data_IF_567475870838
#
_entry.id   IF_567475870838
#
_cell.length_a   1.000
_cell.length_b   1.000
_cell.length_c   1.000
_cell.angle_alpha   90.00
_cell.angle_beta   90.00
_cell.angle_gamma   90.00
#
_symmetry.space_group_name_H-M   'P 1'
#
loop_
_entity.id
_entity.type
_entity.pdbx_description
1 polymer ?
#
# COMPACT_ATOMS: atom_id res chain seq x y z
N UNK A 1 -0.72 14.95 1.06
CA UNK A 1 -1.92 14.47 -0.19
C UNK A 1 -1.07 13.04 -0.46
N UNK A 2 -1.36 11.77 -0.17
CA UNK A 2 -1.19 10.67 -1.31
C UNK A 2 -1.15 10.96 -2.75
N UNK A 3 0.46 10.61 -2.81
CA UNK A 3 0.20 10.75 -4.80
C UNK A 3 0.62 9.51 -4.61
N UNK A 4 -0.18 8.68 -6.15
CA UNK A 4 0.22 7.91 -6.36
C UNK A 4 1.73 7.67 -7.28
N UNK A 5 2.26 6.44 -6.18
CA UNK A 5 4.00 6.56 -6.27
C UNK A 5 3.89 5.44 -8.07
N UNK A 6 5.18 5.67 -8.29
CA UNK A 6 5.19 4.36 -9.96
C UNK A 6 6.44 3.71 -8.95
N UNK A 7 6.59 2.05 -9.16
CA UNK A 7 7.03 1.61 -8.83
C UNK A 7 8.74 1.45 -9.17
N UNK A 8 9.18 1.94 -10.14
CA UNK A 8 10.51 2.33 -10.21
C UNK A 8 10.90 3.59 -9.55
N UNK A 9 10.31 4.45 -8.75
CA UNK A 9 10.44 5.47 -8.06
C UNK A 9 10.62 4.80 -6.36
N UNK A 10 10.07 3.93 -6.35
CA UNK A 10 9.84 2.81 -4.93
C UNK A 10 11.81 2.18 -4.93
N UNK A 11 11.44 1.70 -6.16
CA UNK A 11 12.91 0.95 -6.36
C UNK A 11 14.17 2.03 -6.38
N UNK A 12 14.15 3.20 -7.02
CA UNK A 12 14.88 4.02 -6.85
C UNK A 12 15.67 4.18 -5.10
N UNK A 13 14.29 4.93 -4.89
CA UNK A 13 14.47 4.97 -3.15
C UNK A 13 14.80 4.28 -2.11
N UNK A 14 14.50 3.34 -2.41
CA UNK A 14 14.55 1.61 -1.35
C UNK A 14 15.71 0.72 -1.99
N UNK A 15 16.45 1.02 -3.08
CA UNK A 15 17.49 0.32 -3.74
C UNK A 15 17.34 -1.19 -3.78
N UNK A 16 15.85 -1.57 -3.80
CA UNK A 16 15.34 -2.43 -3.61
C UNK A 16 15.01 -3.31 -5.21
N UNK A 17 15.49 -4.74 -5.42
CA UNK A 17 15.39 -4.82 -7.04
C UNK A 17 13.95 -5.13 -7.44
N UNK A 18 13.55 -4.79 -9.04
CA UNK A 18 12.28 -4.75 -9.39
C UNK A 18 11.70 -6.23 -9.24
N UNK A 19 12.54 -6.98 -8.97
CA UNK A 19 12.17 -9.04 -8.94
C UNK A 19 11.62 -8.87 -7.49
N UNK A 20 12.26 -8.12 -6.33
CA UNK A 20 11.88 -8.39 -4.71
C UNK A 20 10.61 -7.34 -4.81
N UNK A 21 10.28 -6.55 -5.50
CA UNK A 21 9.15 -5.41 -4.95
C UNK A 21 7.88 -5.96 -5.71
N UNK A 22 8.27 -6.52 -6.75
CA UNK A 22 6.96 -7.44 -7.20
C UNK A 22 5.92 -8.24 -6.59
N UNK A 23 7.41 -9.02 -6.46
CA UNK A 23 7.43 -10.55 -5.06
C UNK A 23 6.50 -9.88 -3.98
N UNK A 24 7.57 -8.41 -3.02
CA UNK A 24 6.29 -8.37 -2.14
C UNK A 24 5.35 -7.68 -2.29
N UNK A 25 4.86 -7.27 -3.30
CA UNK A 25 3.59 -6.50 -3.96
C UNK A 25 2.90 -7.63 -3.71
N UNK A 26 2.98 -8.49 -4.68
CA UNK A 26 1.87 -9.70 -4.87
C UNK A 26 1.72 -10.38 -3.46
N UNK A 27 2.79 -10.49 -2.40
CA UNK A 27 2.70 -11.42 -1.38
C UNK A 27 1.36 -10.25 -0.78
N UNK A 28 1.90 -8.72 -0.69
CA UNK A 28 0.63 -8.15 0.30
C UNK A 28 -0.26 -8.01 -0.27
N UNK A 29 -0.70 -8.23 -1.83
CA UNK A 29 -2.40 -8.57 -1.96
C UNK A 29 -2.58 -9.55 -1.57
N UNK A 30 -1.72 -10.80 -1.90
CA UNK A 30 -2.51 -11.99 -1.26
C UNK A 30 -2.57 -12.22 0.18
N UNK A 31 -1.85 -11.28 1.07
CA UNK A 31 -2.70 -11.22 2.79
C UNK A 31 -3.54 -10.03 2.61
N UNK A 32 -4.24 -9.03 2.01
CA UNK A 32 -5.04 -8.52 1.57
C UNK A 32 -4.74 -7.53 2.83
N UNK A 33 -3.58 -7.23 2.61
CA UNK A 33 -2.70 -5.60 3.48
C UNK A 33 -3.70 -4.27 3.15
N UNK A 34 -4.43 -3.81 3.93
CA UNK A 34 -5.15 -2.88 3.65
C UNK A 34 -4.01 -1.59 3.54
N UNK A 35 -3.21 -1.39 3.77
CA UNK A 35 -2.55 0.11 4.00
C UNK A 35 -2.11 1.04 2.80
N UNK A 36 -2.06 0.03 1.31
CA UNK A 36 -1.76 0.77 0.26
C UNK A 36 -2.79 0.05 -1.00
N UNK A 37 -2.90 0.46 -2.17
CA UNK A 37 -3.22 -0.10 -3.29
C UNK A 37 -2.11 -0.32 -4.60
N UNK A 38 -2.36 -1.32 -4.93
CA UNK A 38 -1.34 -1.41 -6.35
C UNK A 38 -2.02 -2.12 -7.58
N UNK A 39 -2.01 -1.55 -8.50
CA UNK A 39 -2.41 -1.91 -9.59
C UNK A 39 -1.81 -1.55 -10.52
N UNK A 40 -1.62 -2.70 -11.72
CA UNK A 40 -1.34 -2.08 -13.39
C UNK A 40 -1.69 -0.92 -13.86
N UNK A 41 -1.17 -0.15 -14.27
CA UNK A 41 -1.25 0.93 -15.02
C UNK A 41 -0.81 0.82 -16.57
N UNK A 42 -1.03 0.15 -17.72
CA UNK A 42 -0.33 -0.01 -19.13
C UNK A 42 0.78 -0.55 -18.69
N UNK A 43 2.05 0.07 -18.81
CA UNK A 43 3.25 -1.07 -18.70
C UNK A 43 3.60 -0.63 -17.54
N UNK A 44 3.17 0.05 -16.23
CA UNK A 44 3.68 0.24 -15.31
C UNK A 44 2.98 -0.06 -14.36
N UNK A 45 3.54 0.04 -13.18
CA UNK A 45 2.82 -0.47 -11.62
C UNK A 45 2.92 0.87 -11.12
N UNK A 46 1.86 1.16 -10.20
CA UNK A 46 1.51 2.69 -9.65
C UNK A 46 0.45 2.02 -7.87
N UNK A 47 1.58 2.66 -7.21
CA UNK A 47 1.47 2.37 -5.84
C UNK A 47 0.38 3.57 -4.89
N UNK A 48 -0.26 3.39 -4.23
CA UNK A 48 -1.09 4.49 -3.21
C UNK A 48 -1.52 4.26 -2.34
N UNK A 49 -1.78 5.20 -1.03
CA UNK A 49 -1.79 4.69 0.41
C UNK A 49 -3.16 5.01 0.44
N UNK A 50 -4.21 3.60 0.63
CA UNK A 50 -5.50 3.78 0.66
C UNK A 50 -5.72 4.79 2.44
N UNK A 51 -5.64 5.65 1.79
CA UNK A 51 -5.96 6.71 3.36
C UNK A 51 -7.42 6.52 4.23
N UNK A 52 -8.27 6.40 3.47
CA UNK A 52 -9.99 5.84 4.23
C UNK A 52 -9.74 4.59 4.56
N UNK A 53 -9.70 3.77 3.82
CA UNK A 53 -9.10 2.31 4.29
C UNK A 53 -8.49 2.00 6.00
N UNK A 54 -7.07 2.98 6.03
CA UNK A 54 -6.18 2.99 7.02
C UNK A 54 -7.38 3.36 8.13
N UNK A 55 -8.26 4.70 7.76
CA UNK A 55 -8.49 6.15 9.02
C UNK A 55 -9.91 4.65 9.53
N UNK A 56 -10.19 3.86 8.63
CA UNK A 56 -11.44 3.47 8.45
C UNK A 56 -10.92 2.28 9.78
N UNK A 57 -9.75 1.72 9.68
CA UNK A 57 -9.21 0.50 10.55
C UNK A 57 -9.07 1.13 11.58
N UNK A 58 -8.37 2.11 11.76
CA UNK A 58 -7.78 2.58 12.54
C UNK A 58 -9.17 3.38 13.77
N UNK A 59 -10.42 3.97 13.10
CA UNK A 59 -11.64 4.21 13.76
C UNK A 59 -12.63 2.77 14.54
N UNK A 60 -11.86 1.59 13.91
CA UNK A 60 -12.88 0.83 13.87
C UNK A 60 -11.63 -0.23 15.14
N UNK A 61 -10.28 0.08 15.35
CA UNK A 61 -9.67 -0.61 16.36
C UNK A 61 -8.98 0.27 17.37
N UNK A 62 -9.50 1.74 17.31
CA UNK A 62 -9.81 2.76 18.44
C UNK A 62 -11.20 2.61 18.96
N UNK A 63 -11.57 2.37 18.49
CA UNK A 63 -13.35 2.13 18.79
C UNK A 63 -13.92 1.67 20.42
N UNK A 64 -13.23 0.51 20.08
CA UNK A 64 -12.80 -0.49 21.00
C UNK A 64 -12.44 0.05 22.17
N UNK A 65 -11.31 0.72 22.44
CA UNK A 65 -10.77 1.93 23.23
C UNK A 65 -11.68 3.33 23.85
N UNK A 66 -12.53 3.51 23.05
CA UNK A 66 -12.97 4.16 23.74
C UNK A 66 -14.66 4.08 24.36
N UNK A 67 -14.10 2.96 24.85
CA UNK A 67 -15.53 2.73 26.32
C UNK A 67 -15.34 3.62 27.58
N UNK A 68 -16.34 4.17 27.47
CA UNK A 68 -16.09 5.30 28.71
C UNK A 68 -15.32 6.82 28.45
#
# INVERSE_FOLDING_TARGET
MNKPVDIQTIADETDLSWTYLKKLLTNLKEQQYEGFHFEKLGNSWIIWKDRDHIIKHLKNTCGKFLKD
#
